data_IF_590458049386
#
_entry.id   IF_590458049386
#
_cell.length_a   1.000
_cell.length_b   1.000
_cell.length_c   1.000
_cell.angle_alpha   90.00
_cell.angle_beta   90.00
_cell.angle_gamma   90.00
#
_symmetry.space_group_name_H-M   'P 1'
#
loop_
_entity.id
_entity.type
_entity.pdbx_description
1 polymer ?
#
# COMPACT_ATOMS: atom_id res chain seq x y z
N UNK A 1 -1.00 -31.69 -6.83
CA UNK A 1 -1.60 -31.15 -7.85
C UNK A 1 -2.63 -29.91 -7.81
N UNK A 2 -2.55 -29.09 -6.70
CA UNK A 2 -3.40 -28.02 -5.97
C UNK A 2 -2.37 -26.74 -6.29
N UNK A 3 -1.00 -26.46 -6.67
CA UNK A 3 -0.86 -25.38 -6.83
C UNK A 3 -0.50 -24.66 -8.12
N UNK A 4 -1.75 -24.95 -9.53
CA UNK A 4 -1.83 -24.26 -10.76
C UNK A 4 -2.68 -23.38 -10.72
N UNK A 5 -4.19 -23.86 -10.19
CA UNK A 5 -5.35 -23.45 -9.58
C UNK A 5 -5.00 -21.81 -9.35
N UNK A 6 -4.61 -21.88 -8.24
CA UNK A 6 -3.94 -20.76 -7.30
C UNK A 6 -3.44 -19.21 -8.32
N UNK A 7 -2.31 -19.98 -9.04
CA UNK A 7 -1.57 -18.75 -9.56
C UNK A 7 -2.13 -18.05 -11.02
N UNK A 8 -3.33 -18.65 -11.62
CA UNK A 8 -3.90 -18.08 -12.30
C UNK A 8 -5.13 -16.74 -12.14
N UNK A 9 -5.78 -17.26 -10.65
CA UNK A 9 -6.67 -16.40 -10.41
C UNK A 9 -6.19 -14.91 -9.60
N UNK A 10 -4.72 -15.38 -8.66
CA UNK A 10 -3.73 -14.53 -8.52
C UNK A 10 -3.47 -13.51 -9.62
N UNK A 11 -3.23 -13.74 -10.99
CA UNK A 11 -2.46 -12.90 -11.88
C UNK A 11 -3.79 -12.46 -12.45
N UNK A 12 -4.97 -12.54 -12.18
CA UNK A 12 -5.99 -12.12 -13.06
C UNK A 12 -6.95 -10.97 -11.84
N UNK A 13 -6.48 -11.61 -10.63
CA UNK A 13 -6.96 -10.42 -9.74
C UNK A 13 -5.81 -9.42 -9.78
N UNK A 14 -4.50 -9.62 -9.83
CA UNK A 14 -3.56 -8.48 -9.91
C UNK A 14 -3.86 -7.80 -11.41
N UNK A 15 -3.92 -8.32 -12.48
CA UNK A 15 -4.17 -7.67 -13.54
C UNK A 15 -5.24 -6.80 -13.38
N UNK A 16 -6.65 -6.68 -12.83
CA UNK A 16 -7.77 -6.06 -12.58
C UNK A 16 -7.52 -5.17 -11.48
N UNK A 17 -6.92 -5.33 -10.74
CA UNK A 17 -6.34 -3.92 -9.98
C UNK A 17 -5.58 -3.13 -10.45
N UNK A 18 -4.30 -3.86 -11.19
CA UNK A 18 -3.65 -2.87 -11.57
C UNK A 18 -4.34 -2.18 -12.98
N UNK A 19 -4.93 -2.84 -13.64
CA UNK A 19 -5.88 -1.67 -15.06
C UNK A 19 -6.51 -1.00 -14.29
N UNK A 20 -7.73 -1.11 -13.51
CA UNK A 20 -8.78 -0.96 -13.24
C UNK A 20 -8.38 0.36 -11.78
N UNK A 21 -7.78 -0.25 -10.96
CA UNK A 21 -7.61 0.19 -9.30
C UNK A 21 -6.42 1.22 -9.70
N UNK A 22 -5.17 0.63 -10.27
CA UNK A 22 -4.04 1.43 -10.04
C UNK A 22 -3.68 2.41 -11.25
N UNK A 23 -4.83 2.65 -12.20
CA UNK A 23 -4.18 3.69 -13.22
C UNK A 23 -4.06 4.66 -12.98
N UNK A 24 -3.10 4.74 -13.55
CA UNK A 24 -2.36 6.67 -13.34
C UNK A 24 -3.03 7.19 -13.65
N UNK A 25 -3.86 7.51 -14.51
CA UNK A 25 -4.87 8.45 -15.23
C UNK A 25 -5.62 8.62 -14.36
N UNK A 26 -6.30 7.95 -13.65
CA UNK A 26 -7.63 8.20 -12.72
C UNK A 26 -6.99 8.11 -11.16
N UNK A 27 -6.23 7.53 -10.77
CA UNK A 27 -5.05 7.57 -9.55
C UNK A 27 -5.16 9.21 -9.01
N UNK A 28 -4.84 10.03 -9.39
CA UNK A 28 -4.53 11.82 -9.37
C UNK A 28 -6.08 11.95 -8.68
N UNK A 29 -6.89 11.69 -9.59
CA UNK A 29 -8.49 12.10 -9.82
C UNK A 29 -9.30 11.90 -7.90
N UNK A 30 -8.69 10.19 -8.29
CA UNK A 30 -9.32 9.71 -7.14
C UNK A 30 -8.33 10.40 -5.69
N UNK A 31 -7.23 10.30 -5.63
CA UNK A 31 -6.57 10.84 -4.36
C UNK A 31 -6.72 12.25 -3.88
N UNK A 32 -7.33 13.36 -5.15
CA UNK A 32 -7.85 14.15 -4.86
C UNK A 32 -8.90 14.39 -4.50
N UNK A 33 -10.09 13.48 -4.68
CA UNK A 33 -11.12 13.43 -4.08
C UNK A 33 -11.38 13.06 -2.91
N UNK A 34 -10.72 11.61 -2.26
CA UNK A 34 -10.67 11.08 -1.38
C UNK A 34 -9.93 12.34 -0.20
N UNK A 35 -8.88 13.01 -0.59
CA UNK A 35 -8.29 14.35 0.60
C UNK A 35 -9.70 15.09 0.34
N UNK A 36 -10.16 15.46 -0.70
CA UNK A 36 -11.09 16.54 -0.23
C UNK A 36 -12.43 16.14 1.04
N UNK A 37 -12.86 14.56 0.63
CA UNK A 37 -13.90 14.06 1.55
C UNK A 37 -13.27 13.66 2.78
N UNK A 38 -12.22 13.27 3.28
CA UNK A 38 -11.29 12.86 4.26
C UNK A 38 -10.99 14.10 4.85
N UNK A 39 -10.42 15.19 4.52
CA UNK A 39 -9.78 16.41 4.87
C UNK A 39 -10.10 17.58 4.11
N UNK A 40 -11.02 17.45 5.06
CA UNK A 40 -12.07 19.63 4.87
C UNK A 40 -10.88 20.62 5.20
N UNK A 41 -10.66 21.23 3.91
CA UNK A 41 -9.68 22.45 3.98
C UNK A 41 -8.35 22.01 4.02
N UNK A 42 -8.16 20.50 3.85
CA UNK A 42 -6.81 20.07 3.74
C UNK A 42 -6.73 19.91 5.59
N UNK A 43 -7.39 20.07 6.27
CA UNK A 43 -7.07 20.47 7.92
C UNK A 43 -6.54 18.72 8.82
N UNK A 44 -5.60 18.66 9.48
CA UNK A 44 -5.57 17.38 10.04
C UNK A 44 -7.19 17.23 10.89
N UNK A 45 -7.28 15.90 11.21
CA UNK A 45 -8.63 15.86 12.33
C UNK A 45 -8.11 16.10 13.38
N UNK A 46 -9.20 16.53 14.49
CA UNK A 46 -8.46 16.39 15.69
C UNK A 46 -7.74 15.13 16.14
N UNK A 47 -6.89 14.93 17.31
CA UNK A 47 -5.98 14.16 17.85
C UNK A 47 -7.06 12.66 18.19
N UNK A 48 -6.66 11.74 17.55
CA UNK A 48 -7.60 10.48 17.55
C UNK A 48 -7.00 10.04 19.18
N UNK A 49 -8.47 9.78 19.79
CA UNK A 49 -8.94 9.36 21.13
C UNK A 49 -8.84 7.53 21.12
N UNK A 50 -7.77 7.46 21.66
CA UNK A 50 -7.58 5.68 21.57
C UNK A 50 -8.83 5.09 22.29
N UNK A 51 -9.68 4.11 21.38
CA UNK A 51 -10.37 2.95 22.09
C UNK A 51 -9.81 2.81 23.46
N UNK A 52 -10.92 2.47 24.40
CA UNK A 52 -11.23 1.68 25.62
C UNK A 52 -10.96 0.36 25.44
N UNK A 53 -10.01 -0.61 26.26
CA UNK A 53 -9.94 -2.10 26.09
C UNK A 53 -10.92 -2.91 25.30
N UNK A 54 -12.33 -2.50 25.99
CA UNK A 54 -13.64 -2.99 25.65
C UNK A 54 -14.12 -2.67 24.89
N UNK A 55 -14.14 -1.62 24.34
CA UNK A 55 -14.15 -1.18 22.82
C UNK A 55 -13.42 -1.31 21.95
N UNK A 56 -12.24 -1.65 22.17
CA UNK A 56 -10.93 -2.36 21.20
C UNK A 56 -11.61 -3.59 21.08
N UNK A 57 -12.04 -4.69 21.64
CA UNK A 57 -12.58 -5.93 21.78
C UNK A 57 -13.81 -5.84 21.29
N UNK A 58 -14.60 -5.21 21.10
CA UNK A 58 -16.04 -4.57 20.97
C UNK A 58 -15.61 -4.00 19.06
N UNK A 59 -14.77 -3.84 18.83
CA UNK A 59 -14.19 -3.66 17.08
C UNK A 59 -13.64 -4.88 16.62
N UNK A 60 -13.15 -5.50 17.13
CA UNK A 60 -12.49 -6.99 16.80
C UNK A 60 -13.27 -7.59 16.52
N UNK A 61 -14.53 -8.21 17.54
CA UNK A 61 -15.89 -8.47 17.19
C UNK A 61 -16.98 -7.97 16.00
N UNK A 62 -17.17 -7.22 16.38
CA UNK A 62 -17.88 -6.43 15.24
C UNK A 62 -16.90 -6.50 13.81
N UNK A 63 -15.35 -6.43 13.32
CA UNK A 63 -14.90 -6.89 12.24
C UNK A 63 -14.73 -7.98 11.79
N UNK A 64 -14.22 -9.66 12.58
CA UNK A 64 -14.65 -10.42 12.80
C UNK A 64 -16.00 -11.08 12.15
N UNK A 65 -17.35 -10.53 12.61
CA UNK A 65 -17.88 -10.66 12.05
C UNK A 65 -18.35 -10.38 10.62
N UNK A 66 -18.47 -9.33 10.40
CA UNK A 66 -18.50 -8.76 9.01
C UNK A 66 -17.20 -9.27 8.29
N UNK A 67 -15.97 -9.76 8.61
CA UNK A 67 -15.08 -10.73 7.63
C UNK A 67 -16.03 -11.96 7.27
N UNK A 68 -16.06 -12.19 8.33
CA UNK A 68 -16.89 -13.74 8.13
C UNK A 68 -17.96 -13.81 7.26
N UNK A 69 -19.34 -12.64 7.85
CA UNK A 69 -19.79 -12.49 6.46
C UNK A 69 -19.69 -12.38 5.15
N UNK A 70 -18.24 -11.82 5.16
CA UNK A 70 -18.07 -11.72 3.34
C UNK A 70 -18.13 -12.71 2.67
N UNK A 71 -17.07 -13.94 3.62
CA UNK A 71 -16.44 -15.30 3.28
C UNK A 71 -18.23 -16.19 2.97
N UNK A 72 -18.36 -17.01 1.71
CA UNK A 72 -19.09 -18.33 1.74
C UNK A 72 -19.34 -18.93 2.78
N UNK A 73 -20.41 -19.83 3.31
CA UNK A 73 -20.14 -20.61 4.27
C UNK A 73 -19.17 -22.26 4.16
N UNK A 74 -19.42 -22.31 2.63
CA UNK A 74 -18.67 -23.63 2.34
C UNK A 74 -16.52 -23.10 2.53
N UNK A 75 -16.58 -21.70 2.26
CA UNK A 75 -15.32 -21.50 2.02
C UNK A 75 -14.22 -21.17 3.64
N UNK A 76 -15.71 -21.09 4.75
CA UNK A 76 -14.65 -20.32 6.13
C UNK A 76 -14.77 -21.55 6.53
N UNK A 77 -15.51 -22.78 6.35
CA UNK A 77 -15.11 -24.35 7.13
C UNK A 77 -14.11 -24.72 6.43
N UNK A 78 -13.57 -24.66 5.33
CA UNK A 78 -12.54 -25.17 4.83
C UNK A 78 -11.34 -24.30 4.68
N UNK A 79 -11.43 -23.07 5.27
CA UNK A 79 -10.30 -21.95 5.35
C UNK A 79 -9.68 -22.26 6.66
N UNK A 80 -10.77 -22.02 7.61
CA UNK A 80 -10.63 -22.06 9.20
C UNK A 80 -10.46 -23.81 9.68
N UNK A 81 -10.88 -25.06 9.09
CA UNK A 81 -10.80 -26.06 9.24
C UNK A 81 -11.65 -26.26 10.28
N UNK A 82 -12.20 -25.36 10.42
CA UNK A 82 -13.98 -25.57 11.67
C UNK A 82 -14.66 -25.60 11.14
N UNK A 83 -16.05 -26.31 11.76
CA UNK A 83 -17.52 -26.36 11.35
C UNK A 83 -17.91 -25.45 12.52
N UNK A 84 -17.76 -24.81 13.57
CA UNK A 84 -18.19 -23.64 14.16
C UNK A 84 -17.66 -22.33 14.13
N UNK A 85 -19.06 -22.17 14.25
CA UNK A 85 -18.97 -20.64 13.80
C UNK A 85 -18.32 -19.88 15.12
N UNK A 86 -17.90 -19.77 16.12
CA UNK A 86 -17.70 -19.54 17.22
C UNK A 86 -16.16 -20.10 16.95
N UNK A 87 -15.72 -20.91 16.61
CA UNK A 87 -14.15 -21.27 16.72
C UNK A 87 -13.69 -20.36 15.47
N UNK A 88 -14.62 -20.37 14.47
CA UNK A 88 -14.30 -19.43 13.14
C UNK A 88 -13.91 -17.96 13.66
N UNK A 89 -14.77 -17.74 14.57
CA UNK A 89 -14.80 -16.13 14.67
C UNK A 89 -13.78 -15.76 15.94
N UNK A 90 -13.30 -16.76 16.71
CA UNK A 90 -12.14 -16.39 17.40
C UNK A 90 -10.91 -16.72 16.72
N UNK A 91 -10.53 -17.53 15.76
CA UNK A 91 -9.56 -17.40 14.76
C UNK A 91 -9.05 -15.86 14.25
N UNK A 92 -10.72 -15.60 13.12
CA UNK A 92 -10.26 -14.34 12.67
C UNK A 92 -10.29 -13.12 13.56
N UNK A 93 -10.73 -13.36 15.15
CA UNK A 93 -10.42 -12.02 15.68
C UNK A 93 -8.89 -12.13 16.25
N UNK A 94 -8.18 -13.69 16.69
CA UNK A 94 -6.71 -13.71 17.06
C UNK A 94 -5.96 -13.60 15.41
N UNK A 95 -6.38 -13.12 14.14
CA UNK A 95 -5.80 -12.57 13.30
C UNK A 95 -5.63 -11.14 13.43
N UNK A 96 -6.41 -10.55 13.76
CA UNK A 96 -6.55 -9.05 13.79
C UNK A 96 -6.04 -8.76 15.31
N UNK A 97 -5.54 -9.89 15.80
CA UNK A 97 -4.77 -8.84 17.08
C UNK A 97 -3.20 -8.89 16.72
N UNK A 98 -2.74 -9.32 15.52
CA UNK A 98 -1.71 -8.35 15.15
C UNK A 98 -2.25 -6.91 14.69
N UNK A 99 -3.20 -6.43 14.68
CA UNK A 99 -3.05 -5.08 14.54
C UNK A 99 -3.02 -4.50 15.51
N UNK A 100 -2.90 -4.64 16.96
CA UNK A 100 -3.00 -4.24 18.41
C UNK A 100 -1.47 -4.06 18.01
N UNK A 101 -0.44 -4.51 17.20
CA UNK A 101 1.32 -4.20 17.62
C UNK A 101 1.55 -3.05 16.52
N UNK A 102 2.21 -2.09 18.08
CA UNK A 102 2.16 -0.70 16.72
C UNK A 102 3.11 -0.69 16.24
N UNK A 103 4.47 -1.79 16.31
CA UNK A 103 5.73 -2.26 15.26
C UNK A 103 5.27 -2.28 13.86
N UNK A 104 4.02 -3.46 13.80
CA UNK A 104 3.40 -3.76 12.69
C UNK A 104 2.21 -3.11 12.12
N UNK A 105 1.76 -2.22 12.42
CA UNK A 105 0.84 -0.93 11.90
C UNK A 105 2.11 0.17 11.71
N UNK A 106 3.38 0.26 12.20
CA UNK A 106 4.46 1.01 11.30
C UNK A 106 4.77 0.42 10.09
N UNK A 107 5.06 -0.63 10.06
CA UNK A 107 5.30 -1.23 8.87
C UNK A 107 4.31 -1.34 7.96
N UNK A 108 3.11 -1.84 7.98
CA UNK A 108 2.22 -2.01 7.25
C UNK A 108 2.06 -0.47 6.36
N UNK A 109 1.66 0.72 7.17
CA UNK A 109 2.11 2.01 6.63
C UNK A 109 3.28 2.40 5.46
N UNK A 110 4.36 2.02 6.10
CA UNK A 110 5.40 2.27 5.66
C UNK A 110 4.99 1.60 3.94
N UNK A 111 5.02 0.21 4.11
CA UNK A 111 4.54 -0.36 2.99
C UNK A 111 3.78 -0.25 1.96
N UNK A 112 2.66 0.50 2.50
CA UNK A 112 1.29 1.08 1.80
C UNK A 112 2.17 2.57 1.14
N UNK A 113 2.94 3.16 1.80
CA UNK A 113 3.55 4.41 1.18
C UNK A 113 4.33 3.85 0.31
N UNK A 114 5.13 3.44 0.84
CA UNK A 114 6.11 2.82 -0.80
C UNK A 114 5.62 1.95 -1.72
N UNK A 115 4.61 1.29 -1.55
CA UNK A 115 3.61 1.08 -3.00
C UNK A 115 3.16 2.08 -3.78
N UNK A 116 2.64 3.41 -3.51
CA UNK A 116 2.25 4.09 -3.41
C UNK A 116 3.04 5.17 -4.39
N UNK A 117 3.95 5.33 -3.93
CA UNK A 117 5.09 5.98 -4.23
C UNK A 117 5.57 5.35 -5.36
N UNK A 118 6.04 3.73 -5.77
CA UNK A 118 6.50 3.19 -6.62
C UNK A 118 5.65 3.06 -7.54
N UNK A 119 4.61 3.15 -7.46
CA UNK A 119 3.27 3.08 -8.45
C UNK A 119 3.30 4.56 -9.65
N UNK A 120 3.39 5.43 -8.69
CA UNK A 120 3.70 7.04 -9.16
C UNK A 120 4.74 7.14 -10.14
N UNK A 121 5.97 7.07 -9.50
CA UNK A 121 6.92 6.97 -10.31
C UNK A 121 7.64 5.50 -10.16
N UNK A 122 7.36 4.95 -11.19
CA UNK A 122 7.68 3.67 -11.29
C UNK A 122 9.30 3.38 -11.81
N UNK A 123 9.94 4.72 -12.42
CA UNK A 123 11.22 4.94 -12.36
C UNK A 123 12.28 4.78 -11.09
N UNK A 124 12.09 5.09 -9.92
CA UNK A 124 12.62 4.52 -8.48
C UNK A 124 12.46 3.06 -8.21
N UNK A 125 11.97 2.12 -8.87
CA UNK A 125 11.68 1.31 -8.45
C UNK A 125 12.89 0.26 -9.68
N UNK A 126 13.27 0.42 -10.65
CA UNK A 126 14.73 0.73 -11.19
C UNK A 126 15.84 1.12 -10.51
N UNK A 127 15.66 2.89 -10.33
CA UNK A 127 16.92 3.11 -9.75
C UNK A 127 16.69 4.34 -8.04
N UNK A 128 17.81 4.04 -7.84
CA UNK A 128 17.34 4.98 -6.38
C UNK A 128 17.16 6.38 -6.97
N UNK A 129 16.51 7.04 -6.28
CA UNK A 129 16.33 8.45 -6.32
C UNK A 129 17.95 9.61 -6.91
N UNK A 130 19.02 9.21 -5.99
CA UNK A 130 20.32 9.70 -6.20
C UNK A 130 20.77 9.31 -7.79
N UNK A 131 20.40 8.14 -8.01
CA UNK A 131 21.02 7.70 -9.39
C UNK A 131 19.97 8.50 -10.43
N UNK A 132 18.76 8.68 -10.22
CA UNK A 132 18.33 9.39 -11.06
C UNK A 132 18.78 10.62 -11.16
N UNK A 133 18.96 11.42 -9.63
CA UNK A 133 19.41 12.85 -9.98
C UNK A 133 20.88 13.05 -10.63
N UNK A 134 21.92 12.34 -10.22
CA UNK A 134 22.95 11.88 -11.22
C UNK A 134 23.11 11.94 -12.74
N UNK A 135 21.72 11.04 -13.28
CA UNK A 135 21.54 11.42 -15.02
C UNK A 135 21.22 12.22 -15.68
N UNK A 136 20.31 12.94 -14.54
CA UNK A 136 19.64 14.16 -14.74
C UNK A 136 20.53 15.44 -14.25
N UNK A 137 21.60 15.56 -13.55
CA UNK A 137 22.57 16.55 -13.23
C UNK A 137 23.46 16.68 -15.22
N UNK A 138 22.69 17.23 -15.87
CA UNK A 138 23.66 17.75 -17.06
C UNK A 138 24.92 18.46 -16.28
N UNK A 139 26.09 18.00 -17.06
CA UNK A 139 27.64 18.57 -16.36
C UNK A 139 27.34 20.30 -17.04
N UNK A 140 27.68 20.78 -15.91
CA UNK A 140 27.76 22.76 -16.55
C UNK A 140 28.88 22.99 -16.51
N UNK A 141 29.56 21.73 -16.96
CA UNK A 141 31.25 22.12 -17.36
C UNK A 141 31.78 21.62 -18.36
N UNK A 142 31.36 21.45 -19.45
CA UNK A 142 32.04 20.88 -20.60
C UNK A 142 31.03 21.71 -21.72
N UNK A 143 31.67 22.78 -21.92
CA UNK A 143 31.50 23.47 -23.25
C UNK A 143 32.11 24.61 -23.48
N UNK A 144 33.51 25.07 -23.06
CA UNK A 144 33.90 26.46 -23.46
C UNK A 144 35.24 25.88 -24.30
N UNK A 145 34.98 25.99 -25.86
CA UNK A 145 36.57 25.87 -26.34
C UNK A 145 37.50 26.67 -25.87
N UNK A 146 38.79 26.45 -25.64
CA UNK A 146 39.67 27.19 -25.45
C UNK A 146 40.08 27.31 -26.58
N UNK A 147 39.84 28.20 -27.39
CA UNK A 147 41.03 28.70 -28.78
C UNK A 147 42.40 29.34 -28.48
N UNK A 148 42.93 28.40 -29.24
CA UNK A 148 44.17 28.34 -29.04
C UNK A 148 44.85 29.98 -29.44
N UNK A 149 45.84 30.37 -28.22
CA UNK A 149 46.20 31.88 -28.61
C UNK A 149 47.59 31.63 -28.43
N UNK A 150 48.41 31.12 -29.23
CA UNK A 150 49.71 31.95 -30.06
C UNK A 150 50.06 32.93 -29.38
N UNK A 151 50.93 33.33 -28.14
CA UNK A 151 51.98 34.68 -27.71
C UNK A 151 53.34 33.55 -28.07
N UNK A 152 54.29 33.90 -28.67
CA UNK A 152 55.47 34.51 -28.89
C UNK A 152 56.09 35.20 -27.80
N UNK A 153 57.04 35.09 -27.12
CA UNK A 153 57.64 35.63 -26.78
C UNK A 153 59.15 35.01 -25.26
#
# INVERSE_FOLDING_TARGET
MANLLTSGKSRLLSDVIHKRIVNPTFLPAVLRTLRATLFPNNGLGPPRQPPSDHEIEGIKHRCAVAILGLIPPKLSTIFFAAADLDQQLAEVKETLSCLDDSYLNKHLIFQIVELIILRLVPELEAQGPRELMEERSVDVHTDLPISSSSRTC
#
